data_IF_408283966598
#
_entry.id   IF_408283966598
#
_cell.length_a   1.000
_cell.length_b   1.000
_cell.length_c   1.000
_cell.angle_alpha   90.00
_cell.angle_beta   90.00
_cell.angle_gamma   90.00
#
_symmetry.space_group_name_H-M   'P 1'
#
loop_
_entity.id
_entity.type
_entity.pdbx_description
1 polymer ?
#
# COMPACT_ATOMS: atom_id res chain seq x y z
N UNK A 1 5.22 23.10 -12.62
CA UNK A 1 4.65 22.25 -11.49
C UNK A 1 4.96 22.62 -10.32
N UNK A 2 4.29 22.73 -9.17
CA UNK A 2 4.23 22.79 -7.97
C UNK A 2 4.32 22.06 -7.17
N UNK A 3 5.98 21.97 -6.98
CA UNK A 3 6.74 21.11 -6.09
C UNK A 3 5.82 20.57 -4.84
N UNK A 4 6.12 19.40 -4.13
CA UNK A 4 5.37 18.58 -3.15
C UNK A 4 6.07 19.72 -1.78
N UNK A 5 4.81 20.25 -0.76
CA UNK A 5 5.35 21.24 0.26
C UNK A 5 6.09 20.39 0.80
N UNK A 6 6.61 19.35 1.09
CA UNK A 6 7.30 18.90 2.13
C UNK A 6 9.02 18.37 1.19
N UNK A 7 9.10 19.25 -0.12
CA UNK A 7 10.75 19.17 -0.37
C UNK A 7 10.97 20.65 0.15
N UNK A 8 10.06 21.48 0.42
CA UNK A 8 10.94 22.78 0.95
C UNK A 8 11.47 22.88 2.15
N UNK A 9 11.33 21.80 2.76
CA UNK A 9 12.42 21.97 3.96
C UNK A 9 12.28 20.92 4.80
N UNK A 10 13.41 20.51 5.66
CA UNK A 10 13.70 19.40 6.20
C UNK A 10 12.28 19.59 7.44
N UNK A 11 11.97 20.67 7.53
CA UNK A 11 11.57 20.86 8.74
C UNK A 11 9.68 20.13 8.62
N UNK A 12 9.50 20.56 7.31
CA UNK A 12 8.14 19.77 6.40
C UNK A 12 8.19 18.82 6.32
N UNK A 13 9.51 17.89 5.93
CA UNK A 13 9.41 16.67 5.61
C UNK A 13 8.84 16.02 7.50
N UNK A 14 9.89 16.25 8.74
CA UNK A 14 10.04 15.97 9.89
C UNK A 14 8.03 16.51 10.23
N UNK A 15 7.37 17.46 10.03
CA UNK A 15 6.49 17.48 10.18
C UNK A 15 5.39 16.51 9.24
N UNK A 16 5.34 16.22 8.17
CA UNK A 16 4.75 15.57 7.76
C UNK A 16 4.65 13.76 7.87
N UNK A 17 6.01 12.96 8.78
CA UNK A 17 6.40 12.30 9.55
C UNK A 17 5.79 12.32 10.68
N UNK A 18 5.91 13.09 11.21
CA UNK A 18 5.72 13.04 12.60
C UNK A 18 3.73 12.93 12.65
N UNK A 19 3.01 14.17 11.92
CA UNK A 19 1.42 14.17 11.23
C UNK A 19 0.91 12.66 10.98
N UNK A 20 2.41 11.94 10.33
CA UNK A 20 1.76 10.61 9.52
C UNK A 20 1.26 9.82 10.72
N UNK A 21 2.45 9.59 11.91
CA UNK A 21 2.66 8.52 12.95
C UNK A 21 1.49 9.07 13.96
N UNK A 22 1.26 10.31 14.62
CA UNK A 22 0.42 10.88 14.95
C UNK A 22 -0.98 10.14 14.69
N UNK A 23 -1.49 10.56 13.31
CA UNK A 23 -2.49 9.83 12.71
C UNK A 23 -2.44 8.39 12.93
N UNK A 24 -1.43 7.84 12.73
CA UNK A 24 -1.76 5.88 12.89
C UNK A 24 -2.17 5.95 14.29
N UNK A 25 -1.37 6.64 15.63
CA UNK A 25 -1.85 6.55 16.87
C UNK A 25 -2.98 6.79 17.15
N UNK A 26 -3.83 7.70 16.75
CA UNK A 26 -5.13 8.52 16.65
C UNK A 26 -6.07 6.98 16.00
N UNK A 27 -6.03 6.91 15.01
CA UNK A 27 -6.93 5.32 14.82
C UNK A 27 -6.61 3.94 15.26
N UNK A 28 -5.31 3.50 16.11
CA UNK A 28 -5.32 2.73 17.04
C UNK A 28 -5.87 3.11 18.34
N UNK A 29 -5.67 4.58 18.67
CA UNK A 29 -7.07 4.60 19.90
C UNK A 29 -8.35 4.71 20.36
N UNK A 30 -8.93 5.28 18.61
CA UNK A 30 -9.68 4.94 18.42
C UNK A 30 -11.07 3.43 18.08
N UNK A 31 -9.75 3.00 17.88
CA UNK A 31 -10.12 1.04 17.68
C UNK A 31 -9.42 0.39 18.89
N UNK A 32 -9.01 1.15 20.05
CA UNK A 32 -9.10 0.27 21.44
C UNK A 32 -9.81 1.15 22.61
N UNK A 33 -9.92 0.04 23.37
CA UNK A 33 -10.54 0.37 24.51
C UNK A 33 -9.91 1.29 25.54
N UNK A 34 -8.51 1.96 25.37
CA UNK A 34 -7.95 2.74 25.88
C UNK A 34 -8.25 4.34 25.55
N UNK A 35 -8.88 4.64 26.91
CA UNK A 35 -9.28 6.29 26.79
C UNK A 35 -8.04 7.19 26.39
N UNK A 36 -7.92 8.47 26.51
CA UNK A 36 -6.84 9.62 26.33
C UNK A 36 -6.51 9.03 27.68
N UNK A 37 -7.30 9.69 29.03
CA UNK A 37 -6.73 9.99 30.39
C UNK A 37 -6.35 8.37 30.92
N UNK A 38 -6.24 7.78 30.67
CA UNK A 38 -5.40 6.34 30.47
C UNK A 38 -4.36 6.01 30.05
N UNK A 39 -4.29 6.58 28.75
CA UNK A 39 -3.04 6.86 27.98
C UNK A 39 -2.07 7.79 28.72
N UNK A 40 -2.81 9.26 29.39
CA UNK A 40 -1.83 10.13 30.02
C UNK A 40 -1.35 9.40 31.11
N UNK A 41 -2.08 8.34 32.12
CA UNK A 41 -1.57 8.30 33.03
C UNK A 41 -0.56 6.90 33.11
N UNK A 42 -0.81 6.16 32.08
CA UNK A 42 0.83 5.08 31.16
C UNK A 42 1.60 5.74 31.05
N UNK A 43 1.59 6.97 30.68
CA UNK A 43 2.84 7.85 29.70
C UNK A 43 3.48 8.89 30.98
N UNK A 44 2.68 8.71 32.08
CA UNK A 44 3.20 9.79 33.60
C UNK A 44 3.01 10.87 32.67
N UNK A 45 1.97 11.51 31.57
CA UNK A 45 1.76 13.06 31.51
C UNK A 45 0.10 13.58 31.72
N UNK A 46 0.74 14.90 31.47
CA UNK A 46 -1.14 15.38 31.71
C UNK A 46 -1.92 15.01 30.34
N UNK A 47 -3.34 14.98 30.38
CA UNK A 47 -3.83 14.55 29.36
C UNK A 47 -4.18 15.73 28.31
N UNK A 48 -3.62 17.20 28.96
CA UNK A 48 -3.37 18.42 27.98
C UNK A 48 -2.44 18.11 26.92
N UNK A 49 -1.53 17.73 27.38
CA UNK A 49 0.04 17.11 27.20
C UNK A 49 -0.16 16.11 25.60
N UNK A 50 -0.83 14.96 26.06
CA UNK A 50 -1.42 14.43 24.77
C UNK A 50 -2.49 14.88 24.16
N UNK A 51 -2.91 15.60 24.33
CA UNK A 51 -3.70 16.58 23.51
C UNK A 51 -3.13 17.53 22.34
N UNK A 52 -2.00 18.00 23.20
CA UNK A 52 -0.96 18.92 22.21
C UNK A 52 -0.30 18.21 21.42
N UNK A 53 -0.07 17.08 22.13
CA UNK A 53 1.07 16.14 20.52
C UNK A 53 -0.31 15.32 19.41
N UNK A 54 -1.34 14.97 19.88
CA UNK A 54 -2.41 14.45 18.56
C UNK A 54 -2.82 15.69 17.82
N UNK A 55 -2.44 16.87 18.14
CA UNK A 55 -3.15 17.97 17.68
C UNK A 55 -1.85 18.45 16.31
N UNK A 56 -0.82 18.84 17.17
CA UNK A 56 0.15 19.56 16.68
C UNK A 56 1.55 18.71 17.15
N UNK A 57 1.88 17.58 16.45
CA UNK A 57 3.54 16.93 16.69
C UNK A 57 4.51 17.32 17.18
N UNK A 58 4.67 18.88 16.78
CA UNK A 58 5.51 19.37 16.66
C UNK A 58 6.96 18.69 16.78
N UNK A 59 8.14 18.42 16.98
CA UNK A 59 9.11 18.36 17.54
C UNK A 59 9.23 16.68 18.29
N UNK A 60 8.41 15.94 17.77
CA UNK A 60 8.51 14.39 18.26
C UNK A 60 9.36 13.90 18.09
N UNK A 61 10.10 13.23 19.24
CA UNK A 61 11.42 12.34 19.45
C UNK A 61 11.06 11.22 19.22
N UNK A 62 12.29 10.43 18.36
CA UNK A 62 12.20 8.73 18.45
C UNK A 62 11.55 8.21 19.55
N UNK A 63 12.58 9.07 20.97
CA UNK A 63 12.35 8.06 22.29
C UNK A 63 10.38 8.58 22.79
N UNK A 64 9.93 9.19 22.05
CA UNK A 64 8.39 9.76 22.78
C UNK A 64 7.73 9.09 21.57
N UNK A 65 7.70 8.76 20.27
CA UNK A 65 7.09 7.87 19.57
C UNK A 65 7.21 6.99 19.62
N UNK A 66 8.61 5.52 20.50
CA UNK A 66 8.21 4.46 20.55
C UNK A 66 7.66 4.54 22.12
N UNK A 67 7.90 5.25 22.96
CA UNK A 67 6.63 5.21 24.25
C UNK A 67 5.23 5.20 24.12
N UNK A 68 4.78 6.31 23.03
CA UNK A 68 3.23 6.36 23.01
C UNK A 68 3.14 5.36 22.07
N UNK A 69 4.01 4.82 21.56
CA UNK A 69 3.05 3.89 20.29
C UNK A 69 3.49 2.26 21.10
N UNK A 70 4.26 1.86 22.08
CA UNK A 70 4.56 0.92 23.34
C UNK A 70 2.89 1.10 24.41
N UNK A 71 2.70 2.62 24.33
CA UNK A 71 1.26 2.57 25.18
C UNK A 71 0.12 2.03 24.86
N UNK A 72 0.28 2.44 23.18
CA UNK A 72 -1.23 1.59 22.81
C UNK A 72 -1.26 0.00 22.46
N UNK A 73 -0.18 -0.43 22.61
CA UNK A 73 0.34 -2.22 21.89
C UNK A 73 0.88 -1.95 20.32
N UNK A 74 0.99 -0.87 19.96
CA UNK A 74 2.31 -0.92 18.96
C UNK A 74 3.31 -1.01 18.97
N UNK A 75 4.22 -1.20 17.42
CA UNK A 75 5.07 -1.40 17.49
C UNK A 75 5.98 -0.31 16.65
N UNK A 76 6.95 0.37 16.21
CA UNK A 76 7.30 1.32 15.29
C UNK A 76 8.73 0.49 14.61
N UNK A 77 8.93 1.10 13.32
CA UNK A 77 9.86 0.82 12.87
C UNK A 77 10.29 2.45 11.98
N UNK A 78 11.55 2.57 11.54
CA UNK A 78 11.65 3.66 11.03
C UNK A 78 12.96 3.16 9.82
N UNK A 79 12.28 3.31 8.30
CA UNK A 79 12.78 2.48 7.24
C UNK A 79 13.09 4.09 6.19
N UNK A 80 14.00 3.64 5.79
CA UNK A 80 15.30 4.43 4.81
C UNK A 80 14.96 4.01 3.50
N UNK A 81 14.56 4.34 2.82
CA UNK A 81 14.08 3.39 1.57
C UNK A 81 14.20 4.62 -0.07
N UNK A 82 14.73 3.89 -1.25
CA UNK A 82 15.21 4.66 -2.39
C UNK A 82 13.66 4.50 -2.94
N UNK A 83 12.89 5.44 -3.45
CA UNK A 83 11.96 5.28 -4.75
C UNK A 83 12.46 5.85 -6.45
N UNK A 84 13.54 6.49 -6.43
CA UNK A 84 14.21 6.83 -7.26
C UNK A 84 13.42 8.64 -7.66
N UNK A 85 13.33 8.96 -6.47
CA UNK A 85 12.78 10.34 -6.31
C UNK A 85 13.81 11.03 -5.44
N UNK A 86 15.18 11.51 -6.26
CA UNK A 86 16.02 12.09 -5.20
C UNK A 86 15.77 13.58 -4.97
N UNK A 87 14.82 14.57 -5.56
CA UNK A 87 14.32 16.05 -5.56
C UNK A 87 13.15 15.62 -4.38
N UNK A 88 12.03 14.62 -3.54
CA UNK A 88 11.48 14.50 -3.06
C UNK A 88 10.21 15.20 -3.89
N UNK A 89 10.22 14.79 -5.28
CA UNK A 89 8.64 14.78 -5.68
C UNK A 89 7.25 14.52 -5.44
N UNK A 90 7.23 13.39 -4.49
CA UNK A 90 6.30 12.57 -4.30
C UNK A 90 6.02 13.01 -2.71
N UNK A 91 7.00 13.15 -2.28
CA UNK A 91 6.89 12.89 -0.91
C UNK A 91 7.06 11.35 0.06
N UNK A 92 7.28 11.71 1.51
CA UNK A 92 7.34 10.49 1.84
C UNK A 92 6.32 9.43 1.86
N UNK A 93 6.86 7.82 1.48
CA UNK A 93 6.07 6.71 1.66
C UNK A 93 4.41 7.12 3.07
N UNK A 94 3.32 7.14 2.77
CA UNK A 94 2.21 7.13 3.63
C UNK A 94 2.52 5.81 4.54
N UNK A 95 2.40 5.49 5.46
CA UNK A 95 2.28 4.24 6.80
C UNK A 95 1.27 3.35 5.98
N UNK A 96 -0.42 3.77 5.70
CA UNK A 96 -1.08 3.28 5.10
C UNK A 96 -0.75 2.43 3.96
N UNK A 97 -0.29 3.29 2.92
CA UNK A 97 0.47 2.28 2.05
C UNK A 97 1.37 1.09 1.95
N UNK A 98 2.58 1.30 3.04
CA UNK A 98 3.53 0.44 3.81
C UNK A 98 2.13 -0.62 4.66
N UNK A 99 1.10 0.13 5.62
CA UNK A 99 0.16 -1.29 5.71
C UNK A 99 -0.51 -2.11 5.00
N UNK A 100 -1.24 -1.79 3.91
CA UNK A 100 -1.70 -2.37 2.85
C UNK A 100 -0.75 -3.20 2.07
N UNK A 101 0.56 -2.98 1.64
CA UNK A 101 1.33 -3.81 1.36
C UNK A 101 2.06 -4.85 2.03
N UNK A 102 2.03 -4.71 3.29
CA UNK A 102 2.37 -5.45 4.41
C UNK A 102 1.88 -6.03 4.51
N UNK A 103 0.01 -6.23 4.69
CA UNK A 103 -0.65 -6.90 4.98
C UNK A 103 -0.95 -7.81 3.73
N UNK A 104 -1.35 -7.72 2.29
CA UNK A 104 -0.86 -8.32 0.97
C UNK A 104 0.07 -9.28 1.21
N UNK A 105 0.87 -9.09 2.00
CA UNK A 105 2.25 -9.96 2.06
C UNK A 105 2.16 -11.19 3.22
N UNK A 106 0.93 -11.19 3.74
CA UNK A 106 0.77 -11.69 4.77
C UNK A 106 1.58 -11.34 6.15
N UNK A 107 2.08 -9.89 6.32
CA UNK A 107 2.94 -9.34 7.42
C UNK A 107 3.83 -10.85 7.45
N UNK A 108 5.36 -10.42 6.54
CA UNK A 108 6.30 -10.96 6.63
C UNK A 108 7.19 -10.79 8.12
N UNK A 109 8.02 -11.76 8.63
CA UNK A 109 8.87 -11.15 10.32
C UNK A 109 10.16 -11.85 9.89
N UNK A 110 10.69 -11.98 8.52
CA UNK A 110 11.98 -12.66 8.31
C UNK A 110 11.91 -12.64 6.95
N UNK A 111 13.19 -12.32 6.43
CA UNK A 111 13.64 -12.37 4.91
C UNK A 111 13.41 -13.62 4.44
N UNK A 112 13.35 -15.01 4.93
CA UNK A 112 12.30 -16.57 4.49
C UNK A 112 11.40 -16.33 3.67
N UNK A 113 10.37 -15.94 4.73
CA UNK A 113 8.63 -15.31 4.51
C UNK A 113 9.00 -14.35 3.82
N UNK A 114 10.02 -13.27 3.82
CA UNK A 114 9.46 -12.07 2.92
C UNK A 114 9.69 -12.69 1.24
N UNK A 115 10.88 -13.28 1.15
CA UNK A 115 11.12 -13.65 -0.24
C UNK A 115 10.22 -14.54 -1.01
N UNK A 116 9.54 -15.50 0.11
CA UNK A 116 8.65 -16.47 -0.41
C UNK A 116 7.05 -15.37 -1.11
N UNK A 117 7.19 -14.43 -0.35
CA UNK A 117 5.60 -13.44 -0.96
C UNK A 117 5.48 -13.06 -2.06
N UNK A 118 5.82 -14.10 -3.16
CA UNK A 118 5.89 -13.89 -4.31
C UNK A 118 4.77 -12.81 -4.80
N UNK A 119 4.93 -12.14 -5.54
CA UNK A 119 4.11 -10.86 -6.03
C UNK A 119 3.23 -11.35 -7.01
N UNK A 120 1.90 -11.46 -6.85
CA UNK A 120 0.90 -12.24 -8.00
C UNK A 120 0.88 -11.45 -9.03
N UNK A 121 1.80 -11.58 -10.13
CA UNK A 121 1.78 -10.87 -11.48
C UNK A 121 0.03 -10.94 -12.15
N UNK A 122 -0.57 -10.08 -11.93
CA UNK A 122 -1.93 -10.36 -12.39
C UNK A 122 -1.76 -9.79 -14.20
N UNK A 123 -1.56 -10.33 -15.10
CA UNK A 123 -1.37 -9.53 -16.48
C UNK A 123 -2.65 -9.31 -16.75
N UNK A 124 -2.67 -8.36 -16.55
CA UNK A 124 -4.70 -7.87 -17.70
C UNK A 124 -4.34 -7.70 -19.40
N UNK A 125 -4.45 -8.89 -19.94
CA UNK A 125 -4.74 -9.02 -21.53
C UNK A 125 -6.16 -8.90 -21.46
N UNK A 126 -6.39 -8.08 -22.64
CA UNK A 126 -8.00 -7.54 -23.13
C UNK A 126 -7.86 -7.71 -24.61
N UNK A 127 -8.96 -8.71 -25.07
CA UNK A 127 -8.93 -8.93 -26.45
C UNK A 127 -9.78 -7.91 -26.94
N UNK A 128 -10.22 -7.09 -27.94
CA UNK A 128 -11.33 -6.13 -28.34
C UNK A 128 -12.02 -7.18 -29.63
N UNK A 129 -13.42 -7.64 -29.93
CA UNK A 129 -13.95 -7.73 -30.99
C UNK A 129 -14.97 -7.09 -31.47
N UNK A 130 -14.92 -6.87 -32.74
CA UNK A 130 -15.96 -6.01 -33.37
C UNK A 130 -17.20 -7.00 -33.97
N UNK A 131 -18.47 -6.84 -33.68
CA UNK A 131 -19.69 -7.59 -34.06
C UNK A 131 -20.47 -6.76 -34.83
N UNK A 132 -20.37 -7.49 -36.38
CA UNK A 132 -21.37 -6.42 -36.91
C UNK A 132 -22.83 -6.32 -36.48
N UNK A 133 -23.52 -5.54 -36.82
CA UNK A 133 -24.87 -5.07 -36.47
C UNK A 133 -26.05 -4.68 -37.55
N UNK A 134 -27.37 -4.48 -37.40
CA UNK A 134 -28.05 -4.20 -38.25
C UNK A 134 -27.88 -2.74 -38.56
N UNK A 135 -27.89 -1.75 -37.19
CA UNK A 135 -27.24 -0.38 -37.78
C UNK A 135 -26.21 0.11 -37.10
N UNK A 136 -24.85 -1.13 -37.51
CA UNK A 136 -23.29 -0.35 -36.91
C UNK A 136 -22.72 -1.96 -36.80
N UNK A 137 -21.90 -1.70 -35.59
CA UNK A 137 -21.62 -2.57 -35.13
C UNK A 137 -21.09 -2.25 -33.27
N UNK A 138 -21.02 -3.63 -33.04
CA UNK A 138 -20.76 -3.59 -31.36
C UNK A 138 -19.06 -4.11 -31.25
N UNK A 139 -18.73 -3.21 -30.14
CA UNK A 139 -16.96 -3.36 -29.69
C UNK A 139 -17.56 -4.04 -28.69
N UNK A 140 -16.37 -5.33 -28.57
CA UNK A 140 -16.59 -6.01 -27.32
C UNK A 140 -15.29 -5.85 -26.77
N UNK A 141 -15.00 -5.21 -25.74
CA UNK A 141 -13.91 -5.67 -24.78
C UNK A 141 -14.14 -7.06 -24.07
N UNK A 142 -13.61 -8.14 -24.14
CA UNK A 142 -13.06 -9.15 -22.91
C UNK A 142 -11.37 -8.95 -22.19
N UNK A 143 -12.03 -8.38 -20.89
CA UNK A 143 -10.93 -8.72 -20.10
C UNK A 143 -10.56 -9.84 -19.42
N UNK A 144 -9.74 -10.61 -19.93
CA UNK A 144 -8.93 -11.75 -18.84
C UNK A 144 -8.37 -11.56 -17.84
N UNK A 145 -8.37 -11.80 -16.80
CA UNK A 145 -7.30 -12.19 -16.03
C UNK A 145 -6.74 -13.46 -15.85
N UNK A 146 -5.61 -13.24 -16.16
CA UNK A 146 -4.87 -14.50 -15.69
C UNK A 146 -4.13 -14.21 -14.61
N UNK A 147 -4.10 -15.01 -13.15
CA UNK A 147 -3.55 -14.89 -12.09
C UNK A 147 -2.36 -16.29 -12.22
N UNK A 148 -0.67 -15.77 -12.71
CA UNK A 148 0.39 -16.62 -12.64
C UNK A 148 0.83 -16.64 -11.31
N UNK A 149 -0.31 -18.19 -11.04
CA UNK A 149 0.84 -18.58 -9.20
C UNK A 149 2.19 -19.28 -9.64
N UNK A 150 2.92 -17.98 -9.85
CA UNK A 150 4.76 -19.12 -9.36
C UNK A 150 4.83 -19.95 -8.45
N UNK A 151 4.91 -20.81 -7.75
CA UNK A 151 5.37 -21.57 -6.84
C UNK A 151 6.67 -22.09 -6.89
N UNK A 152 7.79 -21.72 -6.42
CA UNK A 152 9.25 -22.31 -6.41
C UNK A 152 9.44 -23.18 -5.42
N UNK A 153 8.74 -24.22 -5.69
CA UNK A 153 9.72 -25.24 -4.60
C UNK A 153 11.32 -25.38 -4.75
N UNK A 154 11.68 -25.03 -3.58
CA UNK A 154 13.29 -25.26 -3.40
C UNK A 154 13.83 -26.38 -3.58
N UNK A 155 13.41 -27.92 -3.77
CA UNK A 155 14.08 -28.66 -3.40
C UNK A 155 15.99 -28.99 -3.41
N UNK A 156 16.53 -29.25 -2.61
CA UNK A 156 17.70 -29.23 -2.18
C UNK A 156 18.66 -30.23 -2.53
N UNK A 157 19.01 -30.88 -3.71
CA UNK A 157 19.80 -32.07 -4.15
C UNK A 157 21.12 -31.58 -4.22
N UNK A 158 22.10 -31.89 -3.67
CA UNK A 158 23.79 -31.73 -3.62
C UNK A 158 24.25 -30.98 -5.09
N UNK A 159 25.03 -29.67 -4.65
CA UNK A 159 25.29 -29.12 -5.25
C UNK A 159 24.76 -28.27 -6.97
N UNK A 160 23.94 -28.39 -7.13
CA UNK A 160 23.12 -27.78 -8.12
C UNK A 160 21.54 -27.11 -7.86
N UNK A 161 21.22 -26.39 -8.30
CA UNK A 161 19.84 -26.14 -8.36
C UNK A 161 19.48 -26.19 -9.39
N UNK A 162 18.30 -26.76 -9.09
CA UNK A 162 17.25 -26.94 -10.71
C UNK A 162 15.88 -26.46 -10.12
N UNK A 163 15.37 -26.13 -11.15
CA UNK A 163 14.01 -25.65 -11.39
C UNK A 163 13.04 -26.56 -11.67
N UNK A 164 11.93 -26.81 -11.21
CA UNK A 164 10.62 -27.32 -11.41
C UNK A 164 9.40 -26.79 -11.03
N UNK A 165 8.59 -26.35 -12.33
CA UNK A 165 7.69 -25.92 -12.22
C UNK A 165 6.59 -26.50 -12.56
N UNK A 166 5.37 -27.14 -11.94
CA UNK A 166 3.95 -27.24 -12.74
C UNK A 166 3.10 -26.35 -12.62
N UNK A 167 2.42 -26.25 -13.69
CA UNK A 167 1.12 -25.24 -14.16
C UNK A 167 -0.13 -25.47 -14.06
N UNK A 168 -0.95 -24.74 -13.22
CA UNK A 168 -2.51 -24.81 -13.46
C UNK A 168 -3.42 -23.66 -13.38
N UNK A 169 -4.31 -23.77 -14.02
CA UNK A 169 -5.03 -22.66 -15.11
C UNK A 169 -6.25 -22.50 -14.03
N UNK A 170 -6.25 -21.18 -13.68
CA UNK A 170 -7.63 -21.22 -13.81
C UNK A 170 -8.33 -19.86 -14.46
N UNK A 171 -9.31 -19.83 -15.02
CA UNK A 171 -10.16 -18.76 -15.90
C UNK A 171 -11.00 -18.77 -15.35
N UNK A 172 -11.40 -16.68 -14.94
CA UNK A 172 -12.59 -16.51 -14.71
C UNK A 172 -12.86 -15.16 -15.75
N UNK A 173 -13.99 -15.06 -16.70
CA UNK A 173 -14.04 -14.09 -18.04
C UNK A 173 -15.28 -13.33 -17.12
N UNK A 174 -15.35 -12.28 -17.41
CA UNK A 174 -15.96 -10.64 -17.28
C UNK A 174 -16.35 -10.01 -18.59
N UNK A 175 -17.56 -9.56 -18.79
CA UNK A 175 -17.94 -9.22 -20.57
C UNK A 175 -18.44 -7.66 -20.04
N UNK A 176 -17.87 -6.86 -21.09
CA UNK A 176 -18.40 -5.06 -20.90
C UNK A 176 -18.86 -4.98 -22.39
N UNK A 177 -20.29 -4.53 -22.43
CA UNK A 177 -20.72 -3.56 -23.67
C UNK A 177 -20.80 -2.16 -23.43
N UNK A 178 -19.76 -1.67 -25.00
CA UNK A 178 -20.30 -0.02 -25.31
C UNK A 178 -20.98 -0.24 -27.01
N UNK A 179 -21.81 0.15 -26.91
CA UNK A 179 -22.36 0.84 -28.57
C UNK A 179 -22.35 2.35 -28.63
N UNK A 180 -21.63 2.30 -29.73
CA UNK A 180 -21.08 3.33 -30.24
C UNK A 180 -22.30 3.41 -31.50
N UNK A 181 -22.55 4.97 -31.87
CA UNK A 181 -24.10 5.27 -32.66
C UNK A 181 -22.96 5.59 -33.84
N UNK A 182 -23.47 5.29 -35.04
CA UNK A 182 -22.67 5.30 -36.67
C UNK A 182 -22.71 7.38 -36.27
N UNK A 183 -21.42 7.62 -37.07
CA UNK A 183 -21.36 8.88 -37.11
C UNK A 183 -22.16 9.26 -38.33
N UNK A 184 -22.87 10.16 -38.22
CA UNK A 184 -23.69 11.31 -39.34
C UNK A 184 -22.69 11.51 -39.87
N UNK A 185 -23.38 11.44 -41.61
CA UNK A 185 -22.76 12.17 -42.51
C UNK A 185 -22.79 13.30 -42.53
N UNK A 186 -22.19 14.52 -42.49
CA UNK A 186 -22.61 15.60 -42.82
C UNK A 186 -22.19 15.74 -44.88
N UNK A 187 -23.35 16.13 -45.30
CA UNK A 187 -23.70 16.47 -46.56
C UNK A 187 -24.66 17.53 -46.47
#
# INVERSE_FOLDING_TARGET
>A
MESHWTERSVDDFVHRMSFDFITQLAKRLESSPLSRAELARKLGVSKGRISQILNNPGNLTLKRAVAYARAVGMKVSVVAYDDGDPDNQNGPISSEIFGICWENQNRPRDFDTASSATLSDTALTSETECIPARKGFYIVRKNFAATKQISAATTRIGQGLTFKGSFGEQEVASTQFKKRAAGGRNG
#
